data_IF_460869741815
#
_entry.id   IF_460869741815
#
_cell.length_a   1.000
_cell.length_b   1.000
_cell.length_c   1.000
_cell.angle_alpha   90.00
_cell.angle_beta   90.00
_cell.angle_gamma   90.00
#
_symmetry.space_group_name_H-M   'P 1'
#
loop_
_entity.id
_entity.type
_entity.pdbx_description
1 polymer ?
#
# COMPACT_ATOMS: atom_id res chain seq x y z
N UNK A 1 -6.59 -22.03 18.10
CA UNK A 1 -4.89 -21.98 18.34
C UNK A 1 -5.04 -20.30 18.40
N UNK A 2 -4.47 -19.64 19.01
CA UNK A 2 -4.42 -17.76 18.95
C UNK A 2 -3.77 -17.39 17.45
N UNK A 3 -4.53 -16.41 17.03
CA UNK A 3 -4.68 -15.59 16.24
C UNK A 3 -2.92 -15.19 15.49
N UNK A 4 -2.11 -14.74 16.27
CA UNK A 4 -0.80 -14.56 16.31
C UNK A 4 0.04 -15.80 15.69
N UNK A 5 -0.06 -16.99 16.68
CA UNK A 5 0.62 -17.97 16.32
C UNK A 5 0.41 -19.23 14.98
N UNK A 6 -1.23 -19.11 14.55
CA UNK A 6 -1.72 -19.50 13.29
C UNK A 6 -0.95 -18.36 12.15
N UNK A 7 -0.75 -17.16 12.29
CA UNK A 7 -0.19 -16.53 11.47
C UNK A 7 1.71 -16.78 11.58
N UNK A 8 2.10 -16.81 12.32
CA UNK A 8 3.48 -17.48 12.57
C UNK A 8 3.58 -18.78 12.01
N UNK A 9 2.81 -19.31 11.40
CA UNK A 9 2.63 -20.74 11.10
C UNK A 9 2.36 -20.97 9.63
N UNK A 10 2.18 -19.78 9.01
CA UNK A 10 1.98 -19.41 7.99
C UNK A 10 0.63 -19.38 7.12
N UNK A 11 -0.49 -19.50 8.02
CA UNK A 11 -2.31 -19.43 8.05
C UNK A 11 -2.14 -17.99 7.42
N UNK A 12 -1.53 -17.36 6.83
CA UNK A 12 -1.74 -15.59 6.80
C UNK A 12 -3.14 -15.41 6.40
N UNK A 13 -3.31 -15.70 5.00
CA UNK A 13 -4.78 -15.38 4.63
C UNK A 13 -5.79 -15.59 5.58
N UNK A 14 -6.05 -17.15 6.16
CA UNK A 14 -7.49 -17.44 7.35
C UNK A 14 -7.49 -16.95 8.14
N UNK A 15 -6.03 -16.22 9.24
CA UNK A 15 -6.19 -15.70 9.73
C UNK A 15 -6.51 -14.03 9.67
N UNK A 16 -6.47 -13.34 8.18
CA UNK A 16 -7.32 -12.10 8.12
C UNK A 16 -8.63 -12.51 7.54
N UNK A 17 -9.41 -13.94 7.26
CA UNK A 17 -10.20 -13.83 6.74
C UNK A 17 -11.05 -13.73 8.74
N UNK A 18 -10.56 -14.75 9.33
CA UNK A 18 -11.09 -14.93 11.24
C UNK A 18 -11.30 -13.20 11.67
N UNK A 19 -10.11 -12.17 11.35
CA UNK A 19 -10.38 -11.22 11.49
C UNK A 19 -11.26 -10.38 11.40
N UNK A 20 -11.69 -10.73 10.23
CA UNK A 20 -12.60 -9.89 9.44
C UNK A 20 -13.67 -10.12 9.81
N UNK A 21 -14.02 -11.97 10.03
CA UNK A 21 -15.22 -12.26 10.59
C UNK A 21 -15.62 -11.97 12.26
N UNK A 22 -15.04 -11.20 12.71
CA UNK A 22 -14.55 -10.56 14.16
C UNK A 22 -15.66 -9.34 14.12
N UNK A 23 -15.45 -8.37 12.89
CA UNK A 23 -16.11 -6.78 12.59
C UNK A 23 -16.21 -6.50 13.78
N UNK A 24 -16.91 -5.37 14.60
CA UNK A 24 -16.58 -4.74 15.63
C UNK A 24 -16.34 -5.53 16.89
N UNK A 25 -16.06 -6.58 16.71
CA UNK A 25 -15.76 -7.44 18.15
C UNK A 25 -13.82 -7.12 17.89
N UNK A 26 -13.07 -6.92 16.74
CA UNK A 26 -11.88 -7.20 16.48
C UNK A 26 -11.06 -6.47 17.35
N UNK A 27 -11.81 -4.99 17.77
CA UNK A 27 -11.44 -3.99 18.65
C UNK A 27 -11.60 -4.29 20.06
N UNK A 28 -12.49 -5.22 20.78
CA UNK A 28 -12.32 -5.36 21.85
C UNK A 28 -11.17 -5.67 22.75
N UNK A 29 -10.94 -5.23 23.80
CA UNK A 29 -9.65 -5.53 25.06
C UNK A 29 -9.49 -7.34 24.45
N UNK A 30 -10.31 -7.95 24.29
CA UNK A 30 -9.74 -9.36 23.84
C UNK A 30 -8.90 -9.49 22.82
N UNK A 31 -9.87 -9.33 21.91
CA UNK A 31 -8.70 -9.87 20.74
C UNK A 31 -7.88 -8.24 19.94
N UNK A 32 -7.69 -7.24 20.31
CA UNK A 32 -6.94 -6.26 20.19
C UNK A 32 -5.73 -6.83 20.24
N UNK A 33 -4.86 -7.06 21.13
CA UNK A 33 -3.73 -7.23 21.75
C UNK A 33 -2.98 -8.39 20.29
N UNK A 34 -3.94 -9.61 20.33
CA UNK A 34 -3.44 -10.34 19.38
C UNK A 34 -3.28 -9.83 18.24
N UNK A 35 -4.14 -9.24 17.34
CA UNK A 35 -4.21 -8.64 16.28
C UNK A 35 -3.12 -7.47 16.07
N UNK A 36 -2.99 -6.58 17.15
CA UNK A 36 -1.90 -5.77 16.76
C UNK A 36 -0.41 -6.53 16.59
N UNK A 37 -0.14 -7.88 17.44
CA UNK A 37 0.80 -8.48 16.96
C UNK A 37 0.99 -9.37 15.37
N UNK A 38 0.03 -9.76 15.10
CA UNK A 38 -0.46 -10.06 13.90
C UNK A 38 -0.09 -8.69 12.34
N UNK A 39 -0.64 -7.81 13.09
CA UNK A 39 -0.43 -6.21 12.19
C UNK A 39 1.49 -6.06 11.99
N UNK A 40 1.79 -5.86 13.86
CA UNK A 40 3.43 -5.56 13.44
C UNK A 40 3.93 -6.95 12.70
N UNK A 41 3.53 -7.87 12.59
CA UNK A 41 4.80 -9.15 12.47
C UNK A 41 4.53 -8.83 10.59
N UNK A 42 2.90 -8.49 10.47
CA UNK A 42 2.51 -8.27 8.84
C UNK A 42 3.67 -7.41 8.23
N UNK A 43 3.58 -6.37 8.96
CA UNK A 43 4.22 -5.01 8.26
C UNK A 43 5.64 -5.16 8.39
N UNK A 44 6.52 -5.65 9.60
CA UNK A 44 7.68 -5.61 9.49
C UNK A 44 8.16 -6.97 8.58
N UNK A 45 7.23 -7.86 7.74
CA UNK A 45 7.52 -8.73 6.89
C UNK A 45 7.29 -8.10 5.48
N UNK A 46 6.86 -7.01 5.73
CA UNK A 46 6.50 -6.21 4.16
C UNK A 46 7.86 -5.32 4.26
N UNK A 47 8.01 -4.74 5.27
CA UNK A 47 9.37 -3.82 5.12
C UNK A 47 10.56 -4.65 4.73
N UNK A 48 10.48 -6.20 5.30
CA UNK A 48 11.90 -6.89 4.86
C UNK A 48 11.61 -7.22 3.35
N UNK A 49 10.13 -7.87 2.62
CA UNK A 49 10.24 -7.93 1.40
C UNK A 49 10.81 -7.01 0.68
N UNK A 50 9.90 -5.79 0.54
CA UNK A 50 10.52 -4.69 -0.16
C UNK A 50 12.19 -4.23 0.11
N UNK A 51 12.83 -4.55 0.98
CA UNK A 51 14.44 -4.27 1.01
C UNK A 51 15.19 -5.42 0.04
N UNK A 52 14.30 -6.41 0.08
CA UNK A 52 14.50 -7.84 -0.36
C UNK A 52 14.83 -7.35 -2.36
N UNK A 53 13.31 -6.88 -2.81
CA UNK A 53 12.76 -6.34 -3.72
C UNK A 53 13.71 -5.05 -4.30
N UNK A 54 13.88 -4.25 -3.48
CA UNK A 54 14.56 -3.53 -3.93
C UNK A 54 16.27 -3.58 -4.26
N UNK A 55 17.05 -4.44 -3.36
CA UNK A 55 18.10 -4.77 -3.74
C UNK A 55 18.79 -5.38 -5.20
N UNK A 56 17.51 -6.90 -5.34
CA UNK A 56 17.64 -7.22 -6.25
C UNK A 56 17.32 -6.96 -7.43
N UNK A 57 16.29 -5.74 -7.36
CA UNK A 57 15.86 -4.86 -8.33
C UNK A 57 17.42 -3.71 -9.43
N UNK A 58 18.13 -3.12 -8.05
CA UNK A 58 19.00 -2.38 -8.41
C UNK A 58 20.18 -3.79 -8.49
N UNK A 59 20.56 -4.63 -8.30
CA UNK A 59 21.20 -6.30 -9.15
C UNK A 59 20.86 -6.27 -10.56
N UNK A 60 19.90 -5.93 -11.08
CA UNK A 60 19.20 -6.02 -12.16
C UNK A 60 19.44 -4.81 -12.98
N UNK A 61 19.89 -3.87 -12.62
CA UNK A 61 19.85 -2.47 -13.08
C UNK A 61 18.85 -1.81 -13.63
N UNK A 62 17.91 -1.79 -12.87
CA UNK A 62 16.42 -1.00 -12.71
C UNK A 62 16.28 0.24 -12.68
N UNK A 63 15.97 0.72 -12.95
CA UNK A 63 16.71 2.26 -12.73
C UNK A 63 15.34 3.19 -11.49
N UNK A 64 15.65 3.74 -10.13
CA UNK A 64 15.38 4.18 -9.64
C UNK A 64 15.43 5.56 -9.82
N UNK A 65 14.91 6.38 -9.19
CA UNK A 65 14.64 8.22 -8.88
C UNK A 65 16.52 8.29 -8.27
N UNK A 66 16.77 8.99 -8.64
CA UNK A 66 18.54 9.03 -8.45
C UNK A 66 18.41 10.23 -7.23
N UNK A 67 17.84 11.38 -7.51
CA UNK A 67 17.85 12.40 -6.74
C UNK A 67 16.28 13.06 -6.01
N UNK A 68 15.60 12.17 -5.41
CA UNK A 68 14.05 12.46 -5.23
C UNK A 68 14.17 13.76 -4.45
N UNK A 69 13.30 14.71 -4.35
CA UNK A 69 13.15 16.04 -3.64
C UNK A 69 12.33 15.80 -2.67
N UNK A 70 11.22 15.18 -3.07
CA UNK A 70 10.19 14.80 -2.30
C UNK A 70 9.98 13.25 -1.18
N UNK A 71 9.53 13.01 -0.21
CA UNK A 71 9.32 11.35 0.52
C UNK A 71 8.58 10.53 -0.48
N UNK A 72 7.64 10.75 -1.28
CA UNK A 72 6.82 10.19 -2.02
C UNK A 72 7.87 9.73 -3.67
N UNK A 73 8.98 10.19 -3.33
CA UNK A 73 9.89 9.94 -4.83
C UNK A 73 10.43 9.09 -4.76
N UNK A 74 11.12 8.83 -2.95
CA UNK A 74 11.87 7.87 -2.53
C UNK A 74 11.23 6.80 -3.12
N UNK A 75 12.58 5.93 -3.37
CA UNK A 75 11.88 4.49 -3.57
C UNK A 75 12.11 3.46 -2.74
N UNK A 76 12.60 3.76 -1.56
CA UNK A 76 12.23 2.93 0.05
C UNK A 76 12.23 4.33 0.47
N UNK A 77 11.65 4.68 2.33
CA UNK A 77 12.17 5.65 2.86
C UNK A 77 11.54 4.99 4.21
N UNK A 78 12.22 5.06 5.06
CA UNK A 78 12.23 4.60 7.02
C UNK A 78 10.98 5.22 7.02
N UNK A 79 9.98 4.78 8.12
CA UNK A 79 8.77 6.18 8.82
C UNK A 79 9.60 7.12 8.92
N UNK A 80 9.03 7.83 9.03
CA UNK A 80 9.61 9.81 9.31
C UNK A 80 9.19 9.60 10.92
N UNK A 81 10.13 10.82 11.55
CA UNK A 81 10.19 10.96 12.68
C UNK A 81 8.90 11.30 13.55
N UNK A 82 8.19 12.21 12.78
CA UNK A 82 6.47 12.47 13.28
C UNK A 82 5.78 11.43 12.53
N UNK A 83 5.51 10.43 12.28
CA UNK A 83 4.52 9.72 11.64
C UNK A 83 3.43 9.43 12.74
N UNK A 84 3.63 9.72 13.62
CA UNK A 84 2.22 9.18 14.60
C UNK A 84 1.63 10.66 14.73
N UNK A 85 2.25 11.93 14.68
CA UNK A 85 2.08 13.60 14.11
C UNK A 85 1.42 13.76 12.78
N UNK A 86 1.69 13.30 12.00
CA UNK A 86 1.09 12.78 10.58
C UNK A 86 -0.04 11.54 10.51
N UNK A 87 0.03 10.54 11.60
CA UNK A 87 -1.30 10.08 11.10
C UNK A 87 -2.14 10.95 12.15
N UNK A 88 -1.78 11.36 13.15
CA UNK A 88 -3.13 12.33 14.08
C UNK A 88 -3.65 13.67 12.95
N UNK A 89 -2.68 14.03 12.40
CA UNK A 89 -3.35 15.37 11.19
C UNK A 89 -4.22 14.62 10.16
N UNK A 90 -4.19 13.42 9.61
CA UNK A 90 -4.99 12.44 8.75
C UNK A 90 -6.63 12.48 9.52
N UNK A 91 -5.51 11.97 10.41
CA UNK A 91 -7.65 11.25 11.65
C UNK A 91 -8.18 12.61 11.78
N UNK A 92 -7.63 13.56 11.95
CA UNK A 92 -8.30 14.92 11.95
C UNK A 92 -8.97 15.69 11.06
N UNK A 93 -8.56 15.65 10.09
CA UNK A 93 -8.75 16.32 8.92
C UNK A 93 -9.52 15.18 8.44
N UNK A 94 -9.95 13.98 8.57
CA UNK A 94 -11.20 12.92 7.41
C UNK A 94 -12.11 12.89 8.68
N UNK A 95 -12.05 13.39 10.11
CA UNK A 95 -13.31 12.46 10.91
C UNK A 95 -14.26 13.00 10.80
N UNK A 96 -14.81 14.31 9.86
CA UNK A 96 -16.39 14.23 9.10
C UNK A 96 -16.35 13.36 8.30
N UNK A 97 -16.06 12.44 7.76
CA UNK A 97 -16.10 11.31 6.36
C UNK A 97 -15.85 10.08 7.31
N UNK A 98 -15.03 9.78 7.91
CA UNK A 98 -14.80 8.42 9.10
C UNK A 98 -13.13 8.30 9.49
N UNK A 99 -12.71 7.00 9.15
CA UNK A 99 -11.70 6.50 9.30
C UNK A 99 -10.63 6.04 8.45
N UNK A 100 -9.45 6.04 8.24
CA UNK A 100 -8.50 5.12 7.35
C UNK A 100 -8.61 3.64 8.56
N UNK A 101 -7.97 2.41 7.44
CA UNK A 101 -8.18 0.93 8.54
C UNK A 101 -6.89 1.51 9.61
N UNK A 102 -6.69 0.55 10.37
CA UNK A 102 -5.35 0.25 11.36
C UNK A 102 -4.67 -0.07 10.14
N UNK A 103 -4.51 -1.48 9.22
CA UNK A 103 -3.64 -1.66 8.48
C UNK A 103 -2.58 -0.81 7.84
N UNK A 104 -3.34 -0.09 7.46
CA UNK A 104 -2.52 1.49 6.79
C UNK A 104 -1.64 2.57 7.65
N UNK A 105 -2.42 2.38 9.15
CA UNK A 105 -1.25 2.84 10.48
C UNK A 105 -0.34 2.61 10.79
N UNK A 106 -0.53 1.14 10.65
CA UNK A 106 0.65 -0.13 10.55
C UNK A 106 1.80 0.10 9.37
N UNK A 107 1.04 0.20 8.69
CA UNK A 107 2.30 0.35 7.32
C UNK A 107 3.40 1.49 7.81
N UNK A 108 2.50 2.90 7.60
CA UNK A 108 3.65 4.24 8.08
C UNK A 108 4.23 3.91 9.01
N UNK A 109 3.69 3.40 10.52
CA UNK A 109 4.97 3.21 11.47
C UNK A 109 5.59 2.48 11.53
N UNK A 110 5.94 1.41 10.53
CA UNK A 110 6.56 -0.15 10.59
C UNK A 110 7.79 0.39 9.36
N UNK A 111 7.11 0.41 8.38
CA UNK A 111 7.51 0.49 6.66
C UNK A 111 7.76 1.71 6.30
N UNK A 112 7.31 2.96 6.61
CA UNK A 112 7.81 4.37 6.35
C UNK A 112 7.09 4.24 4.71
N UNK A 113 7.29 4.11 3.49
CA UNK A 113 7.02 4.35 2.42
C UNK A 113 7.52 3.93 1.05
N UNK A 114 6.97 3.54 -0.17
CA UNK A 114 7.82 2.64 -1.18
C UNK A 114 6.91 3.53 -2.58
N UNK A 115 7.87 3.74 -3.62
CA UNK A 115 7.77 4.08 -4.69
C UNK A 115 8.95 3.17 -5.73
N UNK A 116 8.69 2.22 -5.90
CA UNK A 116 9.40 1.64 -7.02
C UNK A 116 9.20 1.91 -8.59
N UNK A 117 8.42 3.29 -8.74
CA UNK A 117 8.40 3.54 -10.26
C UNK A 117 9.63 3.90 -11.09
N UNK A 118 9.79 3.54 -11.96
CA UNK A 118 11.44 3.65 -13.07
C UNK A 118 11.08 5.39 -13.15
N UNK A 119 12.60 5.78 -13.20
CA UNK A 119 12.86 6.89 -13.26
C UNK A 119 12.73 7.18 -14.59
N UNK A 120 11.32 7.73 -15.45
CA UNK A 120 10.99 7.95 -16.75
C UNK A 120 11.98 9.44 -16.91
N UNK A 121 12.33 10.81 -16.06
CA UNK A 121 12.65 11.81 -16.45
C UNK A 121 13.78 11.29 -17.22
N UNK A 122 14.85 10.43 -16.36
CA UNK A 122 16.77 10.28 -16.78
C UNK A 122 16.16 9.15 -17.63
N UNK A 123 15.58 7.94 -17.84
CA UNK A 123 15.72 6.98 -18.59
C UNK A 123 14.21 6.79 -19.41
N UNK A 124 13.87 6.65 -20.69
CA UNK A 124 12.84 6.40 -21.75
C UNK A 124 12.71 4.98 -21.73
N UNK A 125 13.72 4.44 -21.86
CA UNK A 125 13.71 3.01 -22.58
C UNK A 125 13.09 2.00 -20.87
N UNK A 126 12.12 1.91 -20.40
CA UNK A 126 11.34 1.30 -19.36
C UNK A 126 11.99 -0.23 -19.71
N UNK A 127 12.26 -0.60 -18.56
CA UNK A 127 12.60 -2.12 -18.39
C UNK A 127 11.06 -3.18 -18.64
N UNK A 128 10.33 -2.81 -17.79
CA UNK A 128 9.03 -3.89 -18.53
C UNK A 128 7.33 -2.88 -18.41
N UNK A 129 6.77 -3.24 -19.43
CA UNK A 129 6.01 -2.19 -19.56
C UNK A 129 4.52 -2.70 -18.90
N UNK A 130 3.79 -1.97 -18.08
CA UNK A 130 2.74 -1.55 -17.83
C UNK A 130 2.59 -2.81 -16.46
N UNK A 131 4.16 -2.82 -15.58
CA UNK A 131 4.48 -3.62 -14.71
C UNK A 131 3.92 -3.02 -13.88
N UNK A 132 3.34 -2.26 -13.70
CA UNK A 132 2.67 -1.59 -12.42
C UNK A 132 3.49 -1.74 -10.97
N UNK A 133 4.83 -0.97 -10.88
CA UNK A 133 5.52 -1.39 -9.85
C UNK A 133 4.55 -0.85 -8.49
N UNK A 134 4.81 -1.49 -7.09
CA UNK A 134 4.35 -1.11 -6.17
C UNK A 134 4.40 0.49 -5.44
N UNK A 135 3.91 0.73 -5.61
CA UNK A 135 4.11 2.39 -4.87
C UNK A 135 2.85 2.74 -4.26
N UNK A 136 3.17 3.32 -3.00
CA UNK A 136 2.34 3.55 -1.59
C UNK A 136 3.07 5.10 -1.47
N UNK A 137 1.98 5.80 -1.55
CA UNK A 137 2.04 7.00 -1.07
C UNK A 137 2.69 7.99 0.31
N UNK A 138 3.72 8.47 0.26
CA UNK A 138 4.44 8.98 1.62
C UNK A 138 3.35 9.72 2.74
N UNK A 139 3.24 9.26 3.80
CA UNK A 139 2.41 9.51 4.82
C UNK A 139 2.08 11.34 5.13
N UNK A 140 3.75 11.82 4.61
CA UNK A 140 3.81 13.69 4.51
C UNK A 140 2.36 13.65 3.16
N UNK A 141 2.70 13.37 2.24
CA UNK A 141 2.07 13.78 0.99
C UNK A 141 0.72 13.36 1.19
N UNK A 142 0.52 12.82 1.88
CA UNK A 142 -0.79 12.16 2.43
C UNK A 142 -1.53 13.06 2.86
N UNK A 143 -1.17 13.92 3.95
CA UNK A 143 -0.93 14.68 5.34
C UNK A 143 -1.39 16.12 4.79
N UNK A 144 -0.61 16.57 3.63
CA UNK A 144 -0.72 17.65 2.98
C UNK A 144 -1.92 17.74 2.49
N UNK A 145 -1.84 16.58 1.37
CA UNK A 145 -3.62 16.64 0.78
C UNK A 145 -4.73 16.94 1.11
N UNK A 146 -5.06 15.61 2.35
CA UNK A 146 -6.14 15.61 3.24
C UNK A 146 -6.49 17.24 4.23
N UNK A 147 -5.20 18.02 4.46
CA UNK A 147 -4.89 19.43 4.63
C UNK A 147 -4.93 20.34 3.76
N UNK A 148 -5.25 20.24 2.74
CA UNK A 148 -5.58 21.26 1.45
C UNK A 148 -6.95 21.93 1.95
N UNK A 149 -7.08 23.09 2.02
CA UNK A 149 -8.72 23.58 2.07
C UNK A 149 -9.82 22.94 0.81
N UNK A 150 -9.22 22.56 -0.28
CA UNK A 150 -10.13 22.18 -1.08
C UNK A 150 -10.32 20.94 -0.78
N UNK A 151 -9.62 20.04 -0.22
CA UNK A 151 -9.66 18.63 0.03
C UNK A 151 -11.03 18.11 0.11
N UNK A 152 -11.88 18.52 1.33
CA UNK A 152 -12.94 18.27 1.65
C UNK A 152 -14.01 18.46 1.00
N UNK A 153 -14.11 19.49 0.07
CA UNK A 153 -15.25 20.46 -1.03
C UNK A 153 -15.27 19.07 -1.57
N UNK A 154 -14.04 18.57 -2.52
CA UNK A 154 -13.89 17.89 -3.60
C UNK A 154 -14.34 16.30 -3.34
N UNK A 155 -13.63 16.30 -2.36
CA UNK A 155 -14.38 14.76 -1.56
C UNK A 155 -16.01 14.73 -1.32
N UNK A 156 -16.64 15.71 -0.84
CA UNK A 156 -18.16 15.70 -0.41
C UNK A 156 -18.82 16.26 -2.01
N UNK A 157 -18.36 16.84 -3.27
CA UNK A 157 -18.62 16.53 -4.38
C UNK A 157 -19.07 15.16 -5.11
N UNK A 158 -17.47 14.23 -4.93
CA UNK A 158 -17.88 13.35 -5.42
C UNK A 158 -18.78 12.25 -4.77
N UNK A 159 -19.01 12.47 -3.60
CA UNK A 159 -19.93 12.37 -2.63
C UNK A 159 -21.66 11.78 -3.26
N UNK A 160 -22.05 13.60 -3.23
CA UNK A 160 -23.27 14.24 -3.17
C UNK A 160 -23.91 14.16 -4.74
N UNK A 161 -22.71 13.84 -5.72
CA UNK A 161 -22.79 13.31 -6.98
C UNK A 161 -23.04 11.78 -7.47
N UNK A 162 -22.89 10.86 -6.46
CA UNK A 162 -22.65 9.83 -6.62
C UNK A 162 -21.74 8.92 -7.69
N UNK A 163 -20.54 9.49 -7.59
CA UNK A 163 -19.34 9.41 -8.18
C UNK A 163 -18.66 8.47 -7.44
N UNK A 164 -18.52 8.36 -6.19
CA UNK A 164 -18.04 7.39 -5.20
C UNK A 164 -18.93 7.36 -3.72
N UNK A 165 -19.40 6.62 -3.68
CA UNK A 165 -19.99 5.89 -2.19
C UNK A 165 -19.03 6.76 -0.94
N UNK A 166 -17.88 6.36 -1.11
CA UNK A 166 -17.29 6.88 -0.24
C UNK A 166 -16.16 7.63 -0.11
N UNK A 167 -15.80 8.54 0.60
CA UNK A 167 -14.69 9.49 1.00
C UNK A 167 -13.42 8.65 0.69
N UNK A 168 -12.32 8.71 0.30
CA UNK A 168 -10.78 8.10 -0.10
C UNK A 168 -9.97 8.87 -0.11
N UNK A 169 -8.44 7.98 0.21
CA UNK A 169 -7.66 8.49 0.12
C UNK A 169 -6.73 8.24 -1.31
N UNK A 170 -5.96 8.82 -2.11
CA UNK A 170 -5.67 8.44 -3.15
C UNK A 170 -3.96 7.97 -2.31
N UNK A 171 -3.76 6.43 -2.71
CA UNK A 171 -2.03 5.89 -2.20
C UNK A 171 -1.33 5.20 -3.29
N UNK A 172 -1.83 5.11 -4.22
CA UNK A 172 -0.76 4.79 -5.36
C UNK A 172 -1.35 5.40 -6.98
N UNK A 173 -0.75 5.91 -7.77
CA UNK A 173 -1.15 6.11 -9.25
C UNK A 173 -1.69 4.83 -9.89
N UNK A 174 -2.34 4.75 -10.71
CA UNK A 174 -2.86 3.59 -11.57
C UNK A 174 -1.13 3.12 -12.57
N UNK A 175 -1.40 1.83 -13.08
CA UNK A 175 -0.26 1.70 -13.76
C UNK A 175 0.11 1.93 -15.03
N UNK A 176 -0.66 3.16 -15.28
CA UNK A 176 -0.91 4.01 -16.74
C UNK A 176 0.52 4.90 -16.32
N UNK A 177 -0.35 5.48 -15.37
CA UNK A 177 0.80 6.87 -14.73
C UNK A 177 2.03 6.58 -14.12
N UNK A 178 1.80 5.51 -13.81
CA UNK A 178 3.52 4.45 -13.56
C UNK A 178 4.44 4.60 -14.47
N UNK A 179 4.18 4.73 -15.41
CA UNK A 179 4.69 4.55 -16.97
C UNK A 179 4.55 5.57 -17.84
N UNK A 180 4.53 7.00 -17.23
CA UNK A 180 4.33 8.27 -17.44
C UNK A 180 3.69 8.34 -18.82
N UNK A 181 2.24 7.74 -18.79
CA UNK A 181 1.29 7.38 -19.95
C UNK A 181 0.31 8.10 -19.45
N UNK A 182 -0.66 8.63 -19.84
CA UNK A 182 -2.23 9.40 -19.62
C UNK A 182 -2.83 8.28 -19.29
N UNK A 183 -3.02 8.28 -17.83
CA UNK A 183 -3.70 6.95 -17.11
C UNK A 183 -5.04 7.23 -16.29
N UNK A 184 -5.59 6.38 -15.97
CA UNK A 184 -7.01 5.82 -14.92
C UNK A 184 -6.89 6.90 -13.73
N UNK A 185 -7.63 7.74 -13.35
CA UNK A 185 -7.52 7.80 -12.05
C UNK A 185 -6.64 7.04 -11.11
N UNK A 186 -6.36 7.03 -9.74
CA UNK A 186 -5.29 6.82 -8.90
C UNK A 186 -5.92 5.31 -8.12
N UNK A 187 -5.17 4.62 -7.76
CA UNK A 187 -5.90 3.54 -6.93
C UNK A 187 -5.73 3.80 -5.31
N UNK A 188 -7.02 4.08 -4.76
CA UNK A 188 -7.38 4.62 -3.23
C UNK A 188 -7.82 3.59 -2.31
N UNK A 189 -7.62 4.09 -1.08
CA UNK A 189 -8.07 3.41 -0.37
C UNK A 189 -9.61 3.86 0.57
N UNK A 190 -10.20 3.41 0.76
CA UNK A 190 -11.32 3.90 1.24
C UNK A 190 -11.76 4.36 2.69
N UNK A 191 -12.15 5.63 2.92
CA UNK A 191 -12.47 5.83 4.29
C UNK A 191 -14.10 5.49 4.91
N UNK A 192 -13.92 4.60 6.03
CA UNK A 192 -15.40 4.18 6.31
C UNK A 192 -15.64 4.87 7.55
N UNK A 193 -17.07 4.63 7.67
CA UNK A 193 -17.86 5.51 8.81
C UNK A 193 -17.69 4.77 10.46
N UNK A 194 -17.07 3.52 10.18
CA UNK A 194 -16.52 2.36 11.25
C UNK A 194 -15.37 2.24 11.27
N UNK A 195 -14.38 2.20 12.21
CA UNK A 195 -12.81 1.54 12.76
C UNK A 195 -12.99 0.36 11.88
N UNK A 196 -11.71 0.09 11.11
CA UNK A 196 -11.74 -1.20 10.23
C UNK A 196 -9.86 -1.88 10.73
N UNK A 197 -9.82 -2.94 10.54
CA UNK A 197 -8.93 -3.94 10.82
C UNK A 197 -7.99 -3.48 9.17
N UNK A 198 -8.74 -3.32 8.08
CA UNK A 198 -8.15 -3.44 6.69
C UNK A 198 -8.90 -2.99 6.12
N UNK A 199 -8.69 -1.85 5.09
CA UNK A 199 -10.15 -1.30 4.50
C UNK A 199 -9.41 -1.63 2.77
N UNK A 200 -10.55 -1.39 1.99
CA UNK A 200 -10.77 -1.71 0.75
C UNK A 200 -9.86 -1.12 0.17
N UNK A 201 -9.11 -1.38 -1.02
CA UNK A 201 -7.72 -0.97 -1.84
C UNK A 201 -9.02 -1.29 -3.12
N UNK A 202 -9.20 0.45 -3.56
CA UNK A 202 -10.33 0.34 -4.97
C UNK A 202 -9.87 0.82 -6.33
N UNK A 203 -10.00 0.64 -6.98
CA UNK A 203 -9.52 1.33 -8.47
C UNK A 203 -8.43 0.63 -8.91
N UNK A 204 -8.19 -0.56 -8.22
CA UNK A 204 -6.91 -1.51 -8.77
C UNK A 204 -7.15 -2.41 -9.23
N UNK A 205 -7.20 -3.19 -10.19
CA UNK A 205 -7.62 -4.02 -10.76
C UNK A 205 -8.70 -5.56 -10.25
N UNK A 206 -8.41 -6.02 -8.96
CA UNK A 206 -8.44 -6.84 -8.08
C UNK A 206 -9.64 -7.09 -7.15
N UNK A 207 -10.19 -5.68 -7.11
CA UNK A 207 -11.46 -5.56 -6.21
C UNK A 207 -10.67 -6.08 -4.59
N UNK A 208 -10.07 -5.60 -3.91
CA UNK A 208 -9.24 -6.37 -2.86
C UNK A 208 -9.30 -5.73 -1.49
N UNK A 209 -8.64 -5.80 -0.80
CA UNK A 209 -8.09 -4.74 0.49
C UNK A 209 -6.56 -4.71 0.48
N UNK A 210 -6.26 -3.72 1.31
CA UNK A 210 -4.94 -2.99 1.22
C UNK A 210 -4.06 -4.25 1.56
N UNK A 211 -3.87 -4.95 2.59
CA UNK A 211 -3.26 -6.00 2.96
C UNK A 211 -2.80 -7.23 1.73
N UNK A 212 -4.12 -7.47 0.92
CA UNK A 212 -4.72 -8.10 0.27
C UNK A 212 -3.52 -7.63 -1.39
N UNK A 213 -3.75 -6.37 -1.61
CA UNK A 213 -2.95 -6.10 -2.89
C UNK A 213 -1.69 -5.98 -2.43
N UNK A 214 -1.07 -5.60 -0.73
CA UNK A 214 0.43 -6.08 -0.73
C UNK A 214 0.84 -7.34 -0.96
N UNK A 215 -0.01 -8.39 -0.57
CA UNK A 215 0.37 -9.63 -1.14
C UNK A 215 0.33 -9.75 -2.35
N UNK A 216 -0.32 -9.45 -3.46
CA UNK A 216 -0.33 -9.52 -4.74
C UNK A 216 0.78 -8.92 -5.33
N UNK A 217 1.11 -7.46 -4.80
CA UNK A 217 2.43 -7.28 -5.33
C UNK A 217 3.39 -8.17 -5.12
N UNK A 218 3.67 -8.92 -3.86
CA UNK A 218 4.94 -9.80 -2.84
C UNK A 218 4.76 -11.02 -4.04
N UNK A 219 3.58 -11.34 -4.05
CA UNK A 219 3.54 -12.74 -5.07
C UNK A 219 3.77 -12.21 -6.36
N UNK A 220 4.29 -11.22 -6.92
CA UNK A 220 4.39 -10.83 -8.25
C UNK A 220 6.06 -9.43 -7.79
N UNK A 221 6.81 -10.19 -7.06
CA UNK A 221 8.17 -9.29 -6.75
C UNK A 221 8.05 -7.73 -6.65
N UNK A 222 6.86 -7.71 -6.64
CA UNK A 222 6.67 -5.78 -6.28
C UNK A 222 5.95 -5.76 -7.73
N UNK A 223 5.53 -6.14 -8.54
CA UNK A 223 4.83 -5.44 -10.18
C UNK A 223 3.93 -6.45 -10.27
N UNK A 224 2.60 -5.97 -9.68
CA UNK A 224 1.48 -6.73 -9.95
C UNK A 224 0.86 -6.59 -11.19
N UNK A 225 1.37 -5.70 -12.20
CA UNK A 225 1.26 -5.49 -13.72
C UNK A 225 2.18 -6.72 -14.61
N UNK A 226 2.89 -7.27 -13.78
CA UNK A 226 3.21 -8.83 -14.58
C UNK A 226 2.74 -9.93 -14.91
N UNK A 227 1.96 -10.34 -14.27
CA UNK A 227 0.91 -11.71 -14.83
C UNK A 227 0.04 -11.28 -15.42
N UNK A 228 -0.31 -9.96 -16.14
CA UNK A 228 -1.09 -9.33 -17.26
C UNK A 228 -1.07 -9.51 -18.63
N UNK A 229 0.80 -9.06 -18.64
CA UNK A 229 1.28 -9.08 -19.78
C UNK A 229 2.24 -9.85 -20.17
N UNK A 230 2.56 -10.66 -21.22
CA UNK A 230 3.14 -11.83 -21.84
C UNK A 230 4.82 -10.98 -22.31
N UNK A 231 4.46 -9.66 -22.74
CA UNK A 231 6.10 -8.77 -23.09
C UNK A 231 6.72 -9.09 -22.49
N UNK A 232 7.14 -8.73 -21.03
CA UNK A 232 7.94 -8.44 -20.02
C UNK A 232 8.71 -10.08 -19.95
N UNK A 233 10.29 -9.96 -20.28
CA UNK A 233 11.07 -10.97 -19.53
C UNK A 233 11.38 -10.79 -17.70
N UNK A 234 10.28 -11.50 -17.21
CA UNK A 234 10.91 -11.45 -15.94
C UNK A 234 10.79 -12.76 -15.08
N UNK A 235 10.26 -13.78 -15.84
CA UNK A 235 11.04 -14.94 -14.82
C UNK A 235 12.18 -15.24 -14.50
N UNK A 236 13.29 -14.72 -14.83
CA UNK A 236 14.77 -14.83 -14.16
C UNK A 236 14.87 -14.10 -12.76
N UNK A 237 14.40 -12.51 -13.25
CA UNK A 237 14.05 -12.38 -11.96
C UNK A 237 13.42 -12.99 -10.48
N UNK A 238 12.25 -13.03 -10.95
CA UNK A 238 11.11 -14.16 -9.77
C UNK A 238 11.54 -15.00 -9.71
N UNK A 239 12.65 -15.95 -10.26
CA UNK A 239 13.36 -17.12 -9.64
C UNK A 239 13.84 -17.01 -8.25
N UNK A 240 14.68 -15.82 -8.49
CA UNK A 240 15.60 -15.31 -7.52
C UNK A 240 15.08 -14.67 -6.55
N UNK A 241 13.90 -13.86 -6.76
CA UNK A 241 13.55 -12.63 -5.83
C UNK A 241 12.29 -13.83 -4.70
N UNK A 242 11.32 -14.21 -5.30
CA UNK A 242 10.11 -15.12 -4.74
C UNK A 242 10.37 -15.77 -3.77
N UNK A 243 11.72 -16.74 -3.76
CA UNK A 243 12.08 -17.76 -2.52
C UNK A 243 12.48 -17.12 -1.66
N UNK A 244 13.13 -15.91 -1.16
CA UNK A 244 13.63 -15.04 -0.26
C UNK A 244 12.54 -14.08 0.28
N UNK A 245 11.09 -14.14 -0.12
CA UNK A 245 10.18 -13.24 0.13
C UNK A 245 9.52 -13.98 1.34
N UNK A 246 9.11 -13.09 2.76
CA UNK A 246 8.24 -13.57 3.54
C UNK A 246 6.58 -13.68 3.01
N UNK A 247 5.80 -14.56 3.39
CA UNK A 247 4.10 -14.78 3.17
C UNK A 247 3.50 -13.37 4.42
N UNK A 248 2.93 -12.82 3.61
CA UNK A 248 1.79 -11.61 4.35
C UNK A 248 0.58 -12.17 4.27
#
# INVERSE_FOLDING_TARGET
>A
MKLYKKYLAGETKAVYDEIHELGDKAFSMEHMPEIEKVLTETFERVAYNLRIIYQELLAIGYQFKTNPEFNFEKSLHLPLENTNSLIQKIDSAIAPFGYIPLSLKYFYRLVGGVNFTWDYAMNKNLMWNVADPIWIASIDSIADDVTNKFWAEEIQEYIDYDILEHAFLELSADELHKDNISGNPSYIIEITKKPSIDGNFLREPNDTTFINYLRICFDNCGFPGLTRNDLNDHQAFFDIVKPKLKKI
#
